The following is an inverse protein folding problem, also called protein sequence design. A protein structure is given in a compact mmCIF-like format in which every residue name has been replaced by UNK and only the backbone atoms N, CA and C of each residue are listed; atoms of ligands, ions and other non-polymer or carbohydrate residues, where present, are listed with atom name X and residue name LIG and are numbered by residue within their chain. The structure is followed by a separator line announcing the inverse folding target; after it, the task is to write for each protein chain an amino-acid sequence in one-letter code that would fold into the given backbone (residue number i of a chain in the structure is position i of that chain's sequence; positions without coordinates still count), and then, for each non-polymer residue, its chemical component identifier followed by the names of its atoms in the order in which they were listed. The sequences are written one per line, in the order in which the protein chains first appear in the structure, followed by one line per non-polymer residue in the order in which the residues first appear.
data_IF_236748957696
#
_entry.id   IF_236748957696
#
_cell.length_a   1.000
_cell.length_b   1.000
_cell.length_c   1.000
_cell.angle_alpha   90.00
_cell.angle_beta   90.00
_cell.angle_gamma   90.00
#
_symmetry.space_group_name_H-M   'P 1'
#
loop_
_entity.id
_entity.type
_entity.pdbx_description
1 polymer ?
#
# COMPACT_ATOMS: atom_id res chain seq x y z
N UNK A 1 5.44 -3.00 -26.12
CA UNK A 1 6.01 -3.79 -25.43
C UNK A 1 6.26 -2.86 -24.04
N UNK A 2 5.53 -3.03 -23.06
CA UNK A 2 5.82 -2.32 -22.06
C UNK A 2 7.18 -3.54 -20.98
N UNK A 3 8.43 -2.80 -20.99
CA UNK A 3 9.86 -4.08 -20.89
C UNK A 3 10.28 -3.55 -19.06
N UNK A 4 9.67 -2.48 -18.60
CA UNK A 4 10.03 -1.74 -17.13
C UNK A 4 8.60 -1.69 -16.56
N UNK A 5 8.19 -1.69 -15.39
CA UNK A 5 7.26 -1.34 -14.40
C UNK A 5 7.66 -1.13 -13.35
N UNK A 6 7.41 0.14 -12.85
CA UNK A 6 7.53 0.86 -11.61
C UNK A 6 6.18 0.73 -10.86
N UNK A 7 6.15 0.04 -9.58
CA UNK A 7 5.51 0.08 -8.98
C UNK A 7 5.42 0.37 -7.51
N UNK A 8 4.36 1.19 -7.17
CA UNK A 8 5.03 2.17 -5.87
C UNK A 8 3.67 1.73 -4.40
N UNK A 9 3.96 1.72 -3.27
CA UNK A 9 2.52 1.98 -2.81
C UNK A 9 2.76 2.91 -1.04
N UNK A 10 1.54 3.47 -1.05
CA UNK A 10 1.53 4.85 0.05
C UNK A 10 0.61 4.56 1.10
N UNK A 11 1.02 4.47 2.17
CA UNK A 11 -0.12 5.14 3.12
C UNK A 11 -0.20 6.70 3.21
N UNK A 12 -1.87 7.21 2.56
CA UNK A 12 -1.60 8.83 2.57
C UNK A 12 -1.52 9.23 3.69
N UNK A 13 -1.80 8.52 4.41
CA UNK A 13 -2.40 9.56 5.94
C UNK A 13 -4.01 9.77 6.21
N UNK A 14 -4.90 9.02 5.94
CA UNK A 14 -6.54 9.25 6.30
C UNK A 14 -6.99 10.09 4.90
N UNK A 15 -6.91 9.80 3.99
CA UNK A 15 -7.80 10.58 2.85
C UNK A 15 -9.25 10.41 2.64
N UNK A 16 -9.49 11.21 3.51
CA UNK A 16 -11.48 11.32 4.04
C UNK A 16 -11.97 12.09 3.00
N UNK A 17 -13.16 12.43 2.58
CA UNK A 17 -14.05 13.28 1.80
C UNK A 17 -14.41 14.55 2.99
N UNK A 18 -14.80 15.42 2.50
CA UNK A 18 -15.38 16.57 3.32
C UNK A 18 -16.49 16.17 4.74
N UNK A 19 -16.45 17.00 5.87
CA UNK A 19 -17.06 15.90 6.72
C UNK A 19 -18.19 16.50 6.78
N UNK A 20 -19.09 17.13 5.37
CA UNK A 20 -20.48 16.91 4.59
C UNK A 20 -20.60 15.74 3.60
N UNK A 21 -19.59 15.14 3.52
CA UNK A 21 -19.88 14.25 2.42
C UNK A 21 -21.45 12.75 2.70
N UNK A 22 -21.69 12.72 2.26
CA UNK A 22 -22.52 11.31 2.76
C UNK A 22 -21.59 10.02 3.50
N UNK A 23 -22.16 9.30 4.07
CA UNK A 23 -21.41 8.50 4.93
C UNK A 23 -22.37 7.37 5.73
N UNK A 24 -22.51 6.08 5.97
CA UNK A 24 -23.13 5.38 6.83
C UNK A 24 -22.99 6.10 7.86
N UNK A 25 -24.13 5.97 8.67
CA UNK A 25 -24.72 6.28 10.39
C UNK A 25 -23.48 5.77 10.95
N UNK A 26 -22.99 4.93 11.12
CA UNK A 26 -21.86 4.24 12.28
C UNK A 26 -20.45 4.93 11.35
N UNK A 27 -20.06 5.12 10.12
CA UNK A 27 -18.50 5.54 9.74
C UNK A 27 -18.66 7.23 10.06
N UNK A 28 -19.56 7.56 9.96
CA UNK A 28 -20.19 9.71 10.31
C UNK A 28 -19.93 9.65 11.66
N UNK A 29 -20.34 8.60 13.05
CA UNK A 29 -20.40 8.64 14.14
C UNK A 29 -18.92 8.26 14.37
N UNK A 30 -18.20 7.36 13.83
CA UNK A 30 -16.52 7.29 14.20
C UNK A 30 -15.88 8.29 14.16
N UNK A 31 -15.72 8.73 12.25
CA UNK A 31 -14.93 9.92 12.16
C UNK A 31 -15.13 11.11 12.83
N UNK A 32 -16.41 11.67 13.29
CA UNK A 32 -16.48 13.00 13.02
C UNK A 32 -15.97 14.03 13.97
N UNK A 33 -15.21 13.45 14.93
CA UNK A 33 -14.18 14.27 15.44
C UNK A 33 -12.75 14.60 15.03
N UNK A 34 -12.62 13.88 14.34
CA UNK A 34 -11.47 13.78 13.09
C UNK A 34 -11.63 14.86 12.20
N UNK A 35 -12.88 14.70 11.34
CA UNK A 35 -13.18 15.72 10.17
C UNK A 35 -14.22 16.79 10.31
N UNK A 36 -13.59 17.02 11.95
CA UNK A 36 -14.34 18.28 12.01
C UNK A 36 -13.84 19.77 11.14
N UNK A 37 -14.36 20.52 10.76
CA UNK A 37 -13.78 21.64 9.82
C UNK A 37 -12.76 20.88 8.30
N UNK A 38 -13.15 19.83 8.13
CA UNK A 38 -12.29 19.05 7.01
C UNK A 38 -13.40 19.46 5.39
N UNK A 39 -12.95 20.26 5.05
CA UNK A 39 -13.68 21.09 3.87
C UNK A 39 -12.98 20.96 2.61
N UNK A 40 -13.73 21.27 1.63
CA UNK A 40 -13.19 21.22 0.26
C UNK A 40 -11.84 21.86 0.30
N UNK A 41 -11.80 23.59 1.09
CA UNK A 41 -10.72 24.09 0.92
C UNK A 41 -9.11 23.05 1.19
N UNK A 42 -9.24 22.41 2.41
CA UNK A 42 -8.75 21.57 3.22
C UNK A 42 -8.23 20.00 2.42
N UNK A 43 -9.51 19.77 2.34
CA UNK A 43 -8.88 18.37 1.04
C UNK A 43 -8.36 19.34 -0.24
N UNK A 44 -8.60 20.13 -0.65
CA UNK A 44 -8.13 20.49 -2.01
C UNK A 44 -6.30 20.67 -1.69
N UNK A 45 -5.56 21.18 -0.47
CA UNK A 45 -4.32 21.66 0.07
C UNK A 45 -3.84 19.97 0.13
N UNK A 46 -4.82 18.72 1.18
CA UNK A 46 -4.40 17.56 1.00
C UNK A 46 -3.88 16.77 -0.56
N UNK A 47 -4.89 16.74 -1.25
CA UNK A 47 -5.20 16.55 -2.74
C UNK A 47 -3.82 16.92 -3.19
N UNK A 48 -2.77 18.37 -3.35
CA UNK A 48 -2.53 19.07 -3.89
C UNK A 48 -0.60 18.22 -2.95
N UNK A 49 -0.34 17.99 -2.08
CA UNK A 49 0.19 17.64 -1.81
C UNK A 49 0.44 16.02 -1.98
N UNK A 50 -0.06 15.17 -1.71
CA UNK A 50 -0.56 14.20 -2.21
C UNK A 50 0.15 14.09 -3.81
N UNK A 51 -0.63 14.52 -4.41
CA UNK A 51 -0.18 15.11 -5.97
C UNK A 51 1.43 15.16 -6.32
N UNK A 52 1.48 15.84 -5.52
CA UNK A 52 3.41 16.64 -6.02
C UNK A 52 4.06 15.44 -5.37
N UNK A 53 3.66 14.49 -4.46
CA UNK A 53 4.69 13.69 -3.85
C UNK A 53 4.47 11.96 -5.35
N UNK A 54 3.52 11.87 -5.63
CA UNK A 54 2.94 10.55 -6.61
C UNK A 54 3.61 11.29 -7.86
N UNK A 55 3.78 12.36 -8.19
CA UNK A 55 3.94 12.67 -9.52
C UNK A 55 5.58 12.65 -9.41
N UNK A 56 6.52 13.15 -8.87
CA UNK A 56 8.01 13.07 -7.81
C UNK A 56 8.26 11.88 -8.65
N UNK A 57 7.88 10.58 -7.91
CA UNK A 57 8.43 9.38 -8.41
C UNK A 57 8.73 8.81 -9.52
N UNK A 58 8.84 8.08 -9.83
CA UNK A 58 9.87 7.08 -11.13
C UNK A 58 10.63 8.06 -11.97
N UNK A 59 11.40 9.05 -11.19
CA UNK A 59 11.98 10.46 -11.95
C UNK A 59 11.02 11.61 -12.79
N UNK A 60 9.91 12.10 -11.83
CA UNK A 60 9.34 12.89 -12.47
C UNK A 60 7.60 11.96 -13.41
N UNK A 61 8.05 11.25 -13.54
CA UNK A 61 6.69 10.65 -14.41
C UNK A 61 5.80 9.68 -13.32
N UNK A 62 5.87 9.68 -12.43
CA UNK A 62 4.81 8.90 -11.75
C UNK A 62 4.42 7.50 -11.69
N UNK A 63 4.59 6.51 -10.54
CA UNK A 63 4.19 5.15 -10.43
C UNK A 63 2.94 4.66 -11.74
N UNK A 64 3.73 3.61 -12.59
CA UNK A 64 2.74 2.88 -13.41
C UNK A 64 1.43 2.33 -13.05
N UNK A 65 2.07 1.74 -11.53
CA UNK A 65 0.73 1.35 -10.76
C UNK A 65 1.27 1.65 -9.38
N UNK A 66 0.29 2.38 -8.46
CA UNK A 66 0.68 3.20 -7.21
C UNK A 66 -0.64 2.06 -6.17
N UNK A 67 -0.18 1.37 -5.39
CA UNK A 67 -1.21 0.64 -4.22
C UNK A 67 -1.26 2.11 -3.04
N UNK A 68 -2.30 2.23 -2.76
CA UNK A 68 -2.42 3.52 -1.73
C UNK A 68 -3.46 2.44 -0.39
N UNK A 69 -3.36 3.05 0.50
CA UNK A 69 -4.23 2.86 1.74
C UNK A 69 -4.63 4.21 2.69
N UNK A 70 -5.61 3.95 3.56
CA UNK A 70 -6.23 5.21 4.10
C UNK A 70 -7.29 5.85 3.30
N UNK A 71 -8.04 5.35 2.34
CA UNK A 71 -8.67 5.43 1.85
C UNK A 71 -10.60 5.82 1.92
N UNK A 72 -11.24 6.71 2.36
CA UNK A 72 -12.27 6.62 2.56
C UNK A 72 -13.18 6.15 1.15
N UNK A 73 -12.95 6.25 0.29
CA UNK A 73 -14.08 6.13 -0.88
C UNK A 73 -13.09 6.02 -2.16
N UNK A 74 -14.01 5.74 -2.97
CA UNK A 74 -13.84 5.80 -4.70
C UNK A 74 -13.85 7.10 -5.23
N UNK A 75 -14.70 8.14 -4.58
CA UNK A 75 -15.14 9.50 -4.30
C UNK A 75 -14.11 10.23 -4.14
N UNK A 76 -13.30 10.03 -3.21
CA UNK A 76 -12.09 10.76 -2.96
C UNK A 76 -11.00 10.32 -3.64
N UNK A 77 -10.85 8.94 -4.49
CA UNK A 77 -10.08 8.66 -5.08
C UNK A 77 -9.94 9.71 -6.52
N UNK A 78 -11.17 9.27 -6.81
CA UNK A 78 -11.31 10.29 -8.11
C UNK A 78 -11.22 11.51 -8.08
N UNK A 79 -11.22 12.40 -7.03
CA UNK A 79 -10.82 13.77 -6.76
C UNK A 79 -9.23 14.14 -6.65
N UNK A 80 -8.85 12.94 -6.51
CA UNK A 80 -7.05 12.75 -6.36
C UNK A 80 -6.45 12.37 -7.35
N UNK A 81 -6.78 11.55 -8.52
CA UNK A 81 -6.52 11.08 -9.99
C UNK A 81 -7.01 12.35 -10.78
N UNK A 82 -7.68 13.15 -10.44
CA UNK A 82 -8.31 14.58 -11.24
C UNK A 82 -7.63 15.97 -11.01
N UNK A 83 -7.06 15.52 -9.87
CA UNK A 83 -5.90 16.36 -9.49
C UNK A 83 -4.46 16.14 -9.71
N UNK A 84 -3.93 14.87 -9.65
CA UNK A 84 -3.02 14.69 -10.67
C UNK A 84 -2.61 14.73 -11.76
N UNK A 85 -3.75 14.61 -12.08
CA UNK A 85 -4.18 14.86 -14.19
C UNK A 85 -3.63 16.44 -14.00
N UNK A 86 -4.86 17.34 -13.31
CA UNK A 86 -4.73 18.66 -13.67
C UNK A 86 -3.03 18.95 -13.09
N UNK A 87 -2.47 18.73 -12.67
CA UNK A 87 -0.91 18.97 -12.03
C UNK A 87 -0.05 19.06 -13.25
N UNK A 88 -0.49 18.17 -14.22
CA UNK A 88 0.54 17.75 -15.49
C UNK A 88 0.89 16.29 -15.13
N UNK A 89 0.56 15.15 -14.27
CA UNK A 89 0.38 13.93 -14.22
C UNK A 89 0.28 12.58 -14.71
N UNK A 90 0.12 11.77 -14.75
CA UNK A 90 -0.69 10.36 -15.22
C UNK A 90 -2.24 11.06 -15.10
N UNK A 91 -2.75 10.25 -16.15
CA UNK A 91 -4.09 10.22 -16.03
C UNK A 91 -4.74 8.74 -15.61
N UNK A 92 -4.61 8.51 -14.22
CA UNK A 92 -4.86 6.88 -13.44
C UNK A 92 -6.25 6.80 -13.84
N UNK A 93 -6.49 5.16 -13.70
CA UNK A 93 -8.03 4.56 -13.60
C UNK A 93 -7.72 3.80 -11.87
N UNK A 94 -8.51 3.35 -11.53
CA UNK A 94 -8.62 2.61 -10.18
C UNK A 94 -9.19 1.91 -10.23
N UNK A 95 -8.83 1.03 -9.06
CA UNK A 95 -9.30 -0.64 -8.93
C UNK A 95 -9.19 -0.50 -7.74
N UNK A 96 -10.76 -0.26 -6.66
CA UNK A 96 -11.31 0.02 -5.47
C UNK A 96 -12.20 -0.84 -5.23
N UNK A 97 -12.48 -1.12 -4.09
CA UNK A 97 -13.44 -1.94 -3.55
C UNK A 97 -13.56 -1.54 -2.05
N UNK A 98 -14.74 -1.04 -1.72
CA UNK A 98 -15.13 -0.99 -0.25
C UNK A 98 -14.86 -1.92 0.78
N UNK A 99 -14.43 -1.79 1.98
CA UNK A 99 -14.39 -2.76 3.00
C UNK A 99 -15.26 -3.09 4.05
N UNK A 100 -15.36 -3.96 5.09
CA UNK A 100 -16.31 -4.10 6.22
C UNK A 100 -15.57 -3.10 7.41
N UNK A 101 -14.34 -2.15 7.07
CA UNK A 101 -13.82 -1.25 8.09
C UNK A 101 -14.34 -0.58 8.69
N UNK A 102 -14.33 -0.24 9.87
CA UNK A 102 -15.20 0.51 10.97
C UNK A 102 -15.16 2.07 10.78
N UNK A 103 -14.13 2.51 10.15
CA UNK A 103 -13.48 3.54 9.85
C UNK A 103 -13.75 4.14 8.32
N UNK A 104 -14.26 2.99 7.98
CA UNK A 104 -14.58 3.28 6.26
C UNK A 104 -13.53 3.51 5.83
N UNK A 105 -11.93 2.97 5.69
CA UNK A 105 -10.70 3.18 4.76
C UNK A 105 -10.22 1.90 4.20
N UNK A 106 -9.85 2.19 3.09
CA UNK A 106 -9.82 0.88 2.10
C UNK A 106 -8.15 1.15 1.52
N UNK A 107 -8.01 -0.11 1.02
CA UNK A 107 -6.49 0.06 0.18
C UNK A 107 -7.33 0.15 -1.43
N UNK A 108 -6.58 0.38 -2.00
CA UNK A 108 -7.15 0.26 -3.50
C UNK A 108 -5.73 1.12 -4.63
N UNK A 109 -5.67 0.87 -5.67
CA UNK A 109 -4.91 0.84 -6.87
C UNK A 109 -4.84 1.88 -7.77
N UNK A 110 -4.26 2.56 -8.10
CA UNK A 110 -4.42 3.79 -9.40
C UNK A 110 -3.23 2.88 -10.19
N UNK A 111 -3.96 2.95 -11.22
CA UNK A 111 -2.90 2.26 -12.41
C UNK A 111 -2.92 3.52 -14.10
N UNK A 112 -1.63 3.39 -14.82
CA UNK A 112 -1.73 4.09 -15.76
C UNK A 112 -2.96 3.15 -17.11
N UNK A 113 -3.71 3.21 -17.55
CA UNK A 113 -4.58 2.29 -18.69
C UNK A 113 -3.65 2.14 -19.67
N UNK A 114 -2.39 3.01 -19.92
CA UNK A 114 -1.55 3.18 -21.50
C UNK A 114 -0.69 1.42 -21.15
N UNK A 115 -0.54 0.63 -19.84
CA UNK A 115 0.23 0.33 -19.40
C UNK A 115 -0.43 -1.25 -18.88
N UNK A 116 -1.27 -0.83 -18.35
CA UNK A 116 -1.73 -1.63 -17.45
C UNK A 116 -3.46 -1.92 -17.10
N UNK A 117 -4.20 -3.16 -17.27
CA UNK A 117 -5.51 -3.13 -17.75
C UNK A 117 -6.19 -4.14 -16.25
N UNK A 118 -7.57 -3.89 -15.99
CA UNK A 118 -7.99 -5.08 -14.96
C UNK A 118 -9.25 -5.08 -15.51
N UNK A 119 -10.51 -5.53 -15.13
CA UNK A 119 -12.19 -5.64 -14.75
C UNK A 119 -12.20 -5.70 -13.04
N UNK A 120 -13.87 -5.16 -13.11
CA UNK A 120 -14.22 -6.12 -11.37
C UNK A 120 -13.66 -7.41 -11.57
N UNK A 121 -14.12 -8.34 -12.18
CA UNK A 121 -14.17 -9.61 -11.87
C UNK A 121 -12.91 -10.17 -11.25
N UNK A 122 -11.87 -9.17 -11.94
CA UNK A 122 -10.21 -9.41 -11.72
C UNK A 122 -9.55 -8.47 -10.33
N UNK A 123 -10.88 -8.35 -9.27
CA UNK A 123 -10.71 -7.68 -8.68
C UNK A 123 -11.20 -8.72 -6.85
N UNK A 124 -10.28 -8.90 -5.73
CA UNK A 124 -11.00 -9.71 -4.97
C UNK A 124 -10.64 -9.37 -3.66
N UNK A 125 -11.37 -9.52 -2.87
CA UNK A 125 -11.13 -9.40 -1.79
C UNK A 125 -11.48 -10.26 -0.68
N UNK A 126 -10.47 -10.40 0.06
CA UNK A 126 -9.92 -11.50 0.98
C UNK A 126 -9.98 -11.49 2.40
N UNK A 127 -11.19 -11.38 3.22
CA UNK A 127 -11.48 -11.50 4.89
C UNK A 127 -10.72 -11.91 5.24
N UNK A 128 -10.04 -11.28 6.79
CA UNK A 128 -9.38 -11.55 7.90
C UNK A 128 -10.24 -11.50 8.71
N UNK A 129 -10.48 -13.02 9.12
CA UNK A 129 -11.13 -13.65 10.05
C UNK A 129 -10.95 -13.04 11.77
N UNK A 130 -11.80 -12.12 11.81
CA UNK A 130 -11.74 -11.59 13.58
C UNK A 130 -12.63 -10.84 13.64
N UNK A 131 -13.02 -10.46 15.44
CA UNK A 131 -13.96 -10.36 15.91
C UNK A 131 -14.79 -9.28 15.60
N UNK A 132 -13.66 -8.24 15.62
CA UNK A 132 -14.38 -6.85 14.60
C UNK A 132 -13.73 -6.91 13.36
N UNK A 133 -14.82 -5.66 12.56
CA UNK A 133 -14.24 -5.46 11.14
C UNK A 133 -12.89 -4.78 10.94
N UNK A 134 -12.31 -5.36 9.76
CA UNK A 134 -10.76 -4.64 9.63
C UNK A 134 -10.39 -4.98 8.16
N UNK A 135 -9.86 -4.27 7.49
CA UNK A 135 -9.45 -4.23 5.96
C UNK A 135 -9.28 -5.73 5.34
N UNK A 136 -9.73 -5.59 4.63
CA UNK A 136 -9.46 -7.37 3.72
C UNK A 136 -8.09 -6.67 3.30
N UNK A 137 -7.89 -8.17 2.93
CA UNK A 137 -6.00 -8.41 1.47
C UNK A 137 -7.22 -7.98 0.31
N UNK A 138 -6.54 -7.07 -0.29
CA UNK A 138 -6.83 -6.46 -1.57
C UNK A 138 -6.55 -7.02 -3.15
N UNK A 139 -7.01 -7.83 -3.82
CA UNK A 139 -6.55 -8.61 -4.96
C UNK A 139 -6.28 -7.94 -6.19
N UNK A 140 -5.45 -7.80 -7.08
CA UNK A 140 -6.04 -7.24 -8.37
C UNK A 140 -5.49 -8.20 -9.13
N UNK A 141 -5.80 -8.70 -10.59
CA UNK A 141 -5.32 -8.98 -11.66
C UNK A 141 -4.78 -7.76 -12.62
N UNK A 142 -3.58 -7.69 -12.70
CA UNK A 142 -3.49 -6.68 -13.85
C UNK A 142 -3.14 -7.66 -15.06
N UNK A 143 -3.61 -7.06 -16.32
CA UNK A 143 -3.01 -7.42 -17.38
C UNK A 143 -1.88 -6.76 -18.13
N UNK A 144 -1.18 -6.33 -18.39
CA UNK A 144 0.68 -6.07 -19.16
C UNK A 144 0.83 -6.97 -20.52
N UNK A 145 0.07 -5.74 -21.40
CA UNK A 145 0.72 -6.95 -22.55
C UNK A 145 -0.19 -8.55 -22.35
N UNK A 146 0.70 -9.44 -22.97
CA UNK A 146 0.08 -10.93 -22.61
C UNK A 146 0.56 -11.59 -21.21
N UNK A 147 1.00 -11.00 -20.14
CA UNK A 147 1.43 -10.96 -18.88
C UNK A 147 0.08 -10.73 -17.69
N UNK A 148 -0.26 -12.00 -16.92
CA UNK A 148 -1.05 -11.28 -15.69
C UNK A 148 0.29 -11.04 -14.59
N UNK A 149 0.10 -10.08 -13.81
CA UNK A 149 0.81 -9.05 -12.45
C UNK A 149 -0.59 -9.22 -11.17
N UNK A 150 -0.28 -9.99 -9.97
CA UNK A 150 -1.14 -9.68 -9.51
C UNK A 150 -0.79 -8.99 -8.15
N UNK A 151 -1.11 -7.87 -7.78
CA UNK A 151 -1.16 -7.09 -6.87
C UNK A 151 -2.16 -7.49 -5.37
N UNK A 152 -1.06 -7.61 -4.29
CA UNK A 152 -2.29 -7.69 -3.07
C UNK A 152 -1.44 -6.98 -1.85
N UNK A 153 -2.78 -5.67 -1.66
CA UNK A 153 -2.50 -4.54 -1.36
C UNK A 153 -3.27 -5.13 0.35
N UNK A 154 -2.33 -4.10 1.57
CA UNK A 154 -2.35 -4.33 2.07
C UNK A 154 -2.20 -3.57 3.55
N UNK A 155 -3.21 -3.66 4.65
CA UNK A 155 -3.24 -2.62 5.76
C UNK A 155 -3.79 -3.75 7.02
N UNK A 156 -2.86 -3.29 7.36
CA UNK A 156 -3.13 -4.62 8.98
C UNK A 156 -3.40 -3.51 10.15
N UNK A 157 -3.87 -4.49 10.79
CA UNK A 157 -4.42 -4.01 12.22
C UNK A 157 -3.29 -3.16 12.92
N UNK A 158 -3.49 -1.88 13.20
CA UNK A 158 -2.71 -1.13 13.80
C UNK A 158 -1.99 -1.34 15.14
N UNK A 159 -1.11 -0.71 15.31
CA UNK A 159 -0.62 -0.67 16.92
C UNK A 159 -0.98 -0.15 18.00
N UNK A 160 -1.68 0.92 17.93
CA UNK A 160 -2.39 2.05 18.22
C UNK A 160 -3.38 1.04 19.80
N UNK A 161 -3.41 0.09 19.65
CA UNK A 161 -4.30 -0.64 20.92
C UNK A 161 -3.11 -1.10 21.73
N UNK A 162 -1.73 -1.53 21.74
CA UNK A 162 -0.39 -2.07 22.16
C UNK A 162 0.00 -3.08 21.32
N UNK A 163 1.44 -3.48 21.00
CA UNK A 163 2.36 -3.67 19.68
C UNK A 163 1.76 -5.63 20.46
N UNK A 164 2.33 -5.74 21.59
CA UNK A 164 1.57 -7.13 21.65
C UNK A 164 0.31 -7.85 21.69
N UNK A 165 -0.44 -6.69 22.32
CA UNK A 165 -2.02 -6.94 22.20
C UNK A 165 -2.72 -6.83 20.78
N UNK A 166 -2.29 -6.34 19.70
CA UNK A 166 -2.48 -6.46 18.78
C UNK A 166 -1.62 -7.16 17.90
N UNK A 167 -0.59 -7.88 18.07
CA UNK A 167 0.23 -8.87 17.55
C UNK A 167 -0.31 -10.17 16.96
N UNK A 168 -1.71 -10.95 17.63
CA UNK A 168 -2.33 -11.68 17.13
C UNK A 168 -3.38 -11.59 15.97
N UNK A 169 -3.92 -10.12 15.84
CA UNK A 169 -4.76 -9.99 14.66
C UNK A 169 -3.50 -9.75 13.38
N UNK A 170 -2.23 -9.44 13.71
CA UNK A 170 -1.40 -9.01 12.59
C UNK A 170 -1.17 -10.96 12.08
N UNK A 171 -0.86 -11.50 12.77
CA UNK A 171 -0.52 -12.92 12.50
C UNK A 171 -1.86 -13.73 11.87
N UNK A 172 -2.97 -13.58 12.05
CA UNK A 172 -4.05 -13.71 11.53
C UNK A 172 -4.34 -13.24 10.38
N UNK A 173 -3.70 -11.93 9.98
CA UNK A 173 -3.56 -11.52 8.64
C UNK A 173 -2.70 -11.90 7.56
N UNK A 174 -1.56 -12.18 8.76
CA UNK A 174 -0.56 -13.23 8.02
C UNK A 174 -0.58 -14.32 7.20
N UNK A 175 -1.77 -15.34 8.43
CA UNK A 175 -1.77 -16.43 8.04
C UNK A 175 -2.77 -16.49 6.51
N UNK A 176 -3.78 -15.20 6.74
CA UNK A 176 -4.99 -14.72 5.53
C UNK A 176 -3.92 -14.79 4.40
N UNK A 177 -2.62 -14.30 4.19
CA UNK A 177 -2.35 -13.63 3.26
C UNK A 177 -1.50 -14.81 2.81
N UNK A 178 -0.77 -16.05 3.55
CA UNK A 178 -0.45 -17.27 3.00
C UNK A 178 -1.02 -18.03 2.70
N UNK A 179 -2.35 -18.45 3.09
CA UNK A 179 -3.44 -19.04 2.40
C UNK A 179 -3.68 -18.78 1.32
N UNK A 180 -3.97 -17.29 0.89
CA UNK A 180 -4.36 -16.94 -0.31
C UNK A 180 -3.29 -16.94 -1.28
N UNK A 181 -2.47 -16.44 -1.01
CA UNK A 181 -0.84 -16.71 -1.58
C UNK A 181 -0.84 -18.14 -2.53
N UNK A 182 -1.27 -19.17 -2.20
CA UNK A 182 -1.39 -20.70 -2.10
C UNK A 182 -2.24 -21.01 -3.10
N UNK A 183 -3.35 -20.46 -3.01
CA UNK A 183 -4.47 -20.47 -3.94
C UNK A 183 -4.35 -19.85 -4.92
N UNK A 184 -3.76 -18.49 -5.13
CA UNK A 184 -3.33 -17.85 -6.70
C UNK A 184 -2.16 -18.62 -7.10
N UNK A 185 -1.42 -19.46 -6.68
CA UNK A 185 -0.48 -20.03 -7.20
C UNK A 185 -0.99 -21.91 -7.50
N UNK A 186 -2.25 -21.80 -6.72
CA UNK A 186 -2.70 -23.25 -7.22
C UNK A 186 -3.42 -22.80 -8.63
N UNK A 187 -4.74 -21.61 -8.63
CA UNK A 187 -5.55 -21.29 -10.00
C UNK A 187 -4.62 -20.50 -11.25
N UNK A 188 -3.55 -19.80 -11.01
CA UNK A 188 -2.73 -19.28 -12.15
C UNK A 188 -1.47 -19.59 -12.45
N UNK A 189 -0.78 -20.66 -11.74
CA UNK A 189 0.25 -21.62 -11.91
C UNK A 189 1.70 -21.03 -10.65
N UNK A 190 2.44 -22.14 -10.19
CA UNK A 190 3.40 -21.30 -9.42
C UNK A 190 4.53 -20.48 -9.57
N UNK A 191 4.52 -20.30 -10.88
CA UNK A 191 5.38 -18.94 -11.17
C UNK A 191 4.78 -17.67 -11.57
N UNK A 192 3.02 -17.44 -11.12
CA UNK A 192 2.91 -16.69 -11.62
C UNK A 192 3.72 -15.31 -10.97
N UNK A 193 3.49 -14.46 -11.39
CA UNK A 193 3.77 -12.87 -10.69
C UNK A 193 3.11 -12.67 -9.91
N UNK A 194 3.70 -12.14 -8.53
CA UNK A 194 2.63 -11.49 -7.64
C UNK A 194 3.38 -10.50 -6.65
N UNK A 195 3.40 -9.53 -6.63
CA UNK A 195 3.99 -8.51 -5.68
C UNK A 195 3.02 -7.87 -4.45
N UNK A 196 3.02 -8.57 -3.64
CA UNK A 196 2.55 -7.94 -2.10
C UNK A 196 3.10 -7.11 -1.70
N UNK A 197 2.21 -5.69 -1.68
CA UNK A 197 2.74 -4.33 -0.80
C UNK A 197 1.63 -4.05 0.47
N UNK A 198 2.10 -2.81 1.19
CA UNK A 198 1.07 -2.35 2.14
C UNK A 198 1.57 -2.03 3.55
N UNK A 199 0.74 -1.32 4.14
CA UNK A 199 1.48 -1.23 5.34
C UNK A 199 0.46 -2.40 6.74
N UNK A 200 1.86 -3.01 6.40
CA UNK A 200 1.90 -4.32 7.76
C UNK A 200 1.51 -3.96 9.20
N UNK A 201 1.64 -2.79 9.62
CA UNK A 201 2.36 -2.61 11.07
C UNK A 201 2.87 -3.37 11.87
N UNK A 202 3.49 -4.36 10.92
CA UNK A 202 5.09 -4.68 11.76
C UNK A 202 5.61 -4.66 10.63
N UNK A 203 7.26 -5.01 11.53
CA UNK A 203 8.63 -5.20 11.29
C UNK A 203 8.43 -6.33 10.41
N UNK A 204 9.73 -6.15 9.31
CA UNK A 204 9.97 -7.73 8.18
C UNK A 204 10.50 -8.50 9.11
N UNK A 205 11.01 -8.68 10.47
CA UNK A 205 11.35 -9.54 11.15
C UNK A 205 10.25 -9.87 12.21
N UNK A 206 9.08 -9.44 12.55
CA UNK A 206 7.84 -9.94 13.44
C UNK A 206 7.10 -11.19 13.03
N UNK A 207 6.64 -12.08 13.78
CA UNK A 207 6.28 -13.49 13.55
C UNK A 207 5.65 -13.16 12.48
N UNK A 208 4.04 -12.76 12.33
CA UNK A 208 3.11 -12.21 11.90
C UNK A 208 3.37 -11.95 10.04
N UNK A 209 4.76 -11.47 10.39
CA UNK A 209 5.47 -11.63 8.80
C UNK A 209 6.54 -12.89 7.74
N UNK A 210 6.97 -13.29 9.30
CA UNK A 210 8.02 -14.30 8.83
C UNK A 210 7.44 -15.80 8.86
N UNK A 211 6.70 -15.77 10.00
CA UNK A 211 6.31 -17.33 10.33
C UNK A 211 4.47 -17.38 9.81
N UNK A 212 3.66 -16.56 9.40
CA UNK A 212 2.63 -16.38 9.28
C UNK A 212 2.45 -15.96 7.76
N UNK A 213 2.63 -14.90 6.98
CA UNK A 213 2.94 -14.52 5.99
C UNK A 213 3.73 -15.07 5.15
N UNK A 214 4.63 -15.71 5.59
CA UNK A 214 5.70 -16.51 4.71
C UNK A 214 6.60 -15.62 3.95
N UNK A 215 6.79 -14.08 4.37
CA UNK A 215 7.86 -13.60 3.67
C UNK A 215 9.04 -13.29 4.54
N UNK A 216 9.88 -13.75 3.77
CA UNK A 216 10.83 -14.29 4.28
C UNK A 216 12.29 -13.47 3.46
N UNK A 217 13.58 -13.54 3.44
CA UNK A 217 14.81 -13.14 3.36
C UNK A 217 15.51 -13.68 2.59
N UNK A 218 15.60 -15.50 2.33
CA UNK A 218 15.98 -16.25 1.50
C UNK A 218 15.33 -16.34 0.30
N UNK A 219 16.37 -16.11 -0.62
CA UNK A 219 16.05 -16.08 -2.10
C UNK A 219 15.91 -17.77 -2.48
N UNK A 220 16.90 -18.60 -1.99
CA UNK A 220 16.72 -20.00 -2.24
C UNK A 220 15.72 -20.22 -1.92
N UNK A 221 15.28 -20.32 -0.76
CA UNK A 221 13.98 -20.89 0.12
C UNK A 221 12.76 -20.68 -0.69
N UNK A 222 13.07 -19.66 -1.34
CA UNK A 222 11.26 -18.73 -2.14
C UNK A 222 11.60 -19.51 -3.09
N UNK A 223 12.55 -20.05 -3.59
CA UNK A 223 12.65 -20.81 -5.41
C UNK A 223 12.90 -21.60 -4.92
N UNK A 224 12.83 -22.80 -4.22
CA UNK A 224 12.68 -24.35 -4.27
C UNK A 224 12.08 -24.81 -2.87
N UNK A 225 11.59 -23.99 -2.07
CA UNK A 225 10.35 -24.06 -0.94
C UNK A 225 9.32 -24.76 -1.52
N UNK A 226 8.59 -25.65 -0.44
CA UNK A 226 7.16 -26.43 -0.90
C UNK A 226 5.89 -25.08 -0.42
N UNK A 227 6.07 -24.16 0.43
CA UNK A 227 5.38 -23.30 0.87
C UNK A 227 5.23 -21.88 -0.05
N UNK A 228 4.00 -21.36 0.07
CA UNK A 228 4.05 -19.74 -0.79
C UNK A 228 4.84 -18.75 -0.60
N UNK A 229 6.60 -19.23 0.04
CA UNK A 229 7.26 -18.27 0.37
C UNK A 229 7.50 -17.32 -0.39
N UNK A 230 7.12 -16.33 -0.01
CA UNK A 230 7.36 -14.25 -0.70
C UNK A 230 8.95 -14.09 -0.13
N UNK A 231 9.64 -13.65 -1.02
CA UNK A 231 10.77 -12.66 -0.68
C UNK A 231 10.66 -11.08 -0.25
N UNK A 232 10.83 -10.70 1.32
CA UNK A 232 10.31 -9.83 1.59
C UNK A 232 11.82 -8.24 1.27
N UNK A 233 11.42 -7.43 0.15
CA UNK A 233 12.60 -6.77 -0.19
C UNK A 233 13.30 -5.65 0.60
N UNK A 234 12.54 -5.49 1.91
CA UNK A 234 12.68 -4.70 2.85
C UNK A 234 13.67 -4.53 3.84
N UNK A 235 14.67 -5.97 4.11
CA UNK A 235 15.46 -6.63 4.26
C UNK A 235 17.32 -5.46 4.77
N UNK A 236 17.33 -5.20 3.44
CA UNK A 236 18.58 -4.55 3.02
C UNK A 236 18.63 -2.76 3.70
N UNK A 237 17.10 -2.20 2.85
CA UNK A 237 17.19 -0.89 3.96
C UNK A 237 16.72 -1.43 5.51
N UNK A 238 16.17 -2.33 6.44
CA UNK A 238 16.38 -2.33 7.33
C UNK A 238 18.02 -2.34 8.12
N UNK A 239 18.55 -3.08 7.28
CA UNK A 239 19.83 -3.16 7.63
C UNK A 239 20.73 -1.97 7.99
N UNK A 240 20.19 -0.78 6.68
CA UNK A 240 21.03 0.29 6.95
C UNK A 240 20.05 1.38 7.94
N UNK A 241 19.06 0.86 9.07
CA UNK A 241 18.62 1.63 9.83
C UNK A 241 17.46 2.54 9.07
N UNK A 242 17.47 2.84 8.05
CA UNK A 242 15.88 3.88 7.62
C UNK A 242 14.82 2.48 7.89
N UNK A 243 13.18 3.76 7.70
CA UNK A 243 11.92 2.92 7.72
C UNK A 243 11.49 3.99 6.77
N UNK A 244 10.05 3.73 6.95
CA UNK A 244 9.02 3.99 6.29
C UNK A 244 7.84 5.23 7.12
N UNK A 245 8.19 4.84 8.53
CA UNK A 245 7.18 5.30 9.50
C UNK A 245 8.40 5.58 10.84
N UNK A 246 8.49 7.17 11.23
CA UNK A 246 9.18 7.62 12.51
C UNK A 246 8.32 7.77 13.71
N UNK A 247 8.02 6.89 14.90
CA UNK A 247 7.07 6.76 16.25
C UNK A 247 8.65 6.97 16.85
N UNK A 248 7.83 7.72 18.06
CA UNK A 248 9.01 8.19 19.24
C UNK A 248 10.51 8.44 18.59
N UNK A 249 11.39 8.05 19.42
CA UNK A 249 12.43 8.09 18.64
C UNK A 249 13.26 6.88 17.05
N UNK A 250 12.03 5.94 17.03
CA UNK A 250 12.72 5.15 16.66
C UNK A 250 12.21 5.01 15.02
N UNK A 251 12.51 4.58 13.98
CA UNK A 251 12.38 4.30 12.53
C UNK A 251 12.00 2.96 12.44
N UNK A 252 10.37 2.62 12.06
CA UNK A 252 10.03 1.24 11.82
C UNK A 252 9.68 1.44 10.16
N UNK A 253 9.64 0.10 10.00
CA UNK A 253 9.28 -0.66 8.11
C UNK A 253 8.35 -1.13 8.17
N UNK A 254 7.15 -0.56 8.26
CA UNK A 254 6.07 -0.86 8.52
C UNK A 254 5.05 -0.75 6.99
N UNK A 255 6.08 -0.33 5.83
CA UNK A 255 5.07 -0.32 4.50
C UNK A 255 6.36 -1.23 4.14
N UNK A 256 5.88 -2.41 3.31
CA UNK A 256 6.88 -3.57 2.70
C UNK A 256 6.62 -3.63 1.54
N UNK A 257 7.17 -4.43 0.78
CA UNK A 257 7.28 -5.30 -0.22
C UNK A 257 7.23 -6.00 -0.48
N UNK A 258 6.90 -7.27 -0.94
CA UNK A 258 7.61 -8.85 -1.26
C UNK A 258 6.59 -9.34 -2.83
N UNK A 259 7.88 -10.48 -3.27
CA UNK A 259 7.42 -10.84 -4.18
C UNK A 259 7.36 -11.96 -4.52
N UNK A 260 6.71 -12.96 -5.28
CA UNK A 260 6.61 -14.03 -5.63
C UNK A 260 8.14 -14.78 -6.28
N UNK A 261 7.99 -16.65 -5.78
CA UNK A 261 8.54 -17.24 -6.51
C UNK A 261 9.18 -16.96 -8.05
N UNK A 262 8.11 -16.41 -8.92
CA UNK A 262 8.27 -16.25 -10.31
C UNK A 262 8.53 -15.56 -11.02
N UNK A 263 8.86 -14.25 -9.44
CA UNK A 263 9.61 -13.18 -10.21
C UNK A 263 11.09 -13.15 -9.64
N UNK A 264 11.33 -14.01 -8.48
CA UNK A 264 12.52 -14.18 -8.23
C UNK A 264 13.79 -14.87 -8.76
N UNK A 265 12.79 -15.57 -9.62
CA UNK A 265 13.48 -16.65 -10.65
C UNK A 265 13.34 -16.27 -12.33
N UNK A 266 12.56 -15.26 -12.18
CA UNK A 266 12.30 -14.78 -14.05
C UNK A 266 11.45 -15.70 -14.54
N UNK A 267 11.01 -16.82 -14.05
CA UNK A 267 10.24 -17.75 -14.79
C UNK A 267 8.35 -17.04 -14.85
N UNK A 268 7.86 -16.46 -14.61
CA UNK A 268 6.89 -15.25 -14.62
C UNK A 268 6.77 -14.42 -15.47
N UNK A 269 7.63 -14.01 -16.66
CA UNK A 269 8.49 -13.25 -17.60
C UNK A 269 8.41 -11.70 -17.12
N UNK A 270 8.38 -11.40 -15.46
CA UNK A 270 9.21 -10.54 -14.90
C UNK A 270 10.03 -10.67 -13.69
N UNK A 271 10.89 -9.89 -13.56
CA UNK A 271 12.28 -10.15 -12.85
C UNK A 271 12.17 -8.38 -11.87
N UNK A 272 12.58 -8.80 -10.41
CA UNK A 272 13.09 -7.42 -10.01
C UNK A 272 14.64 -7.14 -10.61
N UNK A 273 14.26 -5.20 -10.72
CA UNK A 273 15.29 -5.20 -11.30
C UNK A 273 15.79 -3.57 -10.09
N UNK A 274 17.27 -3.86 -9.87
CA UNK A 274 17.52 -3.04 -9.01
C UNK A 274 17.49 -3.45 -7.51
N UNK A 275 17.18 -2.42 -6.15
CA UNK A 275 16.78 -3.01 -4.94
C UNK A 275 15.39 -1.99 -4.85
N UNK A 276 14.24 -2.52 -3.93
CA UNK A 276 12.94 -1.95 -3.33
C UNK A 276 13.81 -0.79 -2.62
N UNK A 277 13.01 0.35 -2.72
CA UNK A 277 13.21 1.87 -2.35
C UNK A 277 12.23 2.11 -1.73
N UNK A 278 12.75 3.29 -0.46
CA UNK A 278 11.86 4.16 0.26
C UNK A 278 11.86 5.18 -0.51
N UNK A 279 11.03 6.30 -0.82
CA UNK A 279 10.54 7.57 -1.95
C UNK A 279 10.57 8.52 -0.87
N UNK A 280 11.30 8.43 -0.17
CA UNK A 280 11.72 9.59 0.60
C UNK A 280 12.37 11.23 0.42
N UNK A 281 11.14 11.57 -0.65
CA UNK A 281 11.68 12.79 -1.09
C UNK A 281 11.59 14.03 -0.19
N UNK A 282 12.29 14.87 -0.75
CA UNK A 282 13.31 15.51 0.51
C UNK A 282 12.06 16.88 0.96
N UNK A 283 10.70 17.15 0.09
CA UNK A 283 9.55 17.87 0.45
C UNK A 283 8.99 17.28 0.98
N UNK A 284 8.78 16.11 1.53
CA UNK A 284 8.13 15.59 2.48
C UNK A 284 8.59 14.72 4.13
N UNK A 285 9.73 15.12 3.94
CA UNK A 285 11.05 15.06 5.30
C UNK A 285 10.58 16.40 6.25
N UNK A 286 10.27 15.52 7.54
CA UNK A 286 10.02 17.28 8.23
C UNK A 286 10.93 18.18 8.20
N UNK A 287 11.17 20.01 8.59
CA UNK A 287 12.43 20.46 8.21
C UNK A 287 13.13 20.47 9.73
N UNK A 288 12.30 19.93 10.87
CA UNK A 288 12.78 20.13 12.12
C UNK A 288 12.69 18.60 13.40
N UNK A 289 12.53 17.71 12.75
CA UNK A 289 12.34 16.20 12.95
C UNK A 289 12.87 14.84 12.28
N UNK A 290 12.79 13.68 12.57
CA UNK A 290 13.38 12.75 11.93
C UNK A 290 11.62 12.29 11.28
N UNK A 291 11.66 11.77 9.77
CA UNK A 291 10.43 11.08 9.75
C UNK A 291 9.85 12.03 8.44
N UNK A 292 8.98 11.58 8.10
CA UNK A 292 8.17 12.22 7.15
C UNK A 292 7.16 13.09 7.70
N UNK A 293 6.74 14.36 7.08
CA UNK A 293 5.94 15.23 7.41
C UNK A 293 4.50 15.26 7.53
N UNK A 294 3.92 14.68 8.33
CA UNK A 294 2.57 14.17 8.36
C UNK A 294 1.55 15.67 8.07
N UNK A 295 0.44 14.65 7.46
CA UNK A 295 -0.82 16.46 7.18
C UNK A 295 -1.27 16.65 8.58
N UNK A 296 -1.53 14.94 9.27
CA UNK A 296 -2.81 15.13 10.12
C UNK A 296 -4.45 15.56 9.78
N UNK A 297 -4.55 14.63 11.16
CA UNK A 297 -6.55 15.05 10.06
C UNK A 297 -7.39 16.17 10.98
N UNK A 298 -6.69 15.44 12.49
CA UNK A 298 -7.28 16.48 13.38
C UNK A 298 -7.17 17.70 13.32
N UNK A 299 -8.05 18.87 13.39
CA UNK A 299 -8.08 20.10 13.57
C UNK A 299 -7.04 20.97 14.46
N UNK A 300 -6.34 20.11 15.51
CA UNK A 300 -5.39 20.92 16.04
C UNK A 300 -4.28 20.32 15.86
N UNK A 301 -3.64 19.42 15.30
CA UNK A 301 -2.69 18.30 14.95
C UNK A 301 -2.37 18.93 13.00
N UNK A 302 -3.28 19.94 12.34
CA UNK A 302 -3.22 19.58 10.88
C UNK A 302 -2.39 20.62 10.40
N UNK A 303 -1.30 19.85 9.49
CA UNK A 303 -0.24 20.76 9.32
C UNK A 303 -0.38 20.65 7.83
N UNK A 304 -0.95 21.70 7.10
CA UNK A 304 -1.36 21.86 5.57
C UNK A 304 -0.11 21.80 4.63
N UNK A 305 1.32 21.86 5.64
CA UNK A 305 2.61 21.93 4.33
C UNK A 305 2.66 20.40 4.62
N UNK A 306 2.50 19.83 5.50
CA UNK A 306 2.55 17.91 5.63
C UNK A 306 1.69 17.44 4.24
N UNK A 307 2.03 16.09 4.47
CA UNK A 307 1.45 15.06 3.24
C UNK A 307 1.27 13.72 4.12
N UNK A 308 1.72 13.25 4.70
CA UNK A 308 1.78 11.84 5.16
C UNK A 308 2.67 11.28 6.14
N UNK A 309 2.52 10.65 7.31
CA UNK A 309 3.21 10.13 8.40
C UNK A 309 4.09 8.98 7.76
N UNK A 310 3.52 8.48 6.81
CA UNK A 310 4.48 7.31 5.69
C UNK A 310 5.69 7.62 4.74
N UNK A 311 6.50 7.21 4.66
CA UNK A 311 6.80 7.43 3.13
C UNK A 311 6.78 6.51 2.34
N UNK A 312 6.28 6.37 0.78
CA UNK A 312 6.04 5.69 -0.07
C UNK A 312 7.49 4.11 0.07
N UNK A 313 7.01 3.41 -0.70
CA UNK A 313 8.15 2.32 -0.99
C UNK A 313 7.44 2.31 -2.49
N UNK A 314 8.77 1.49 -3.15
CA UNK A 314 8.90 1.52 -4.42
C UNK A 314 9.46 0.09 -5.25
N UNK A 315 9.45 -0.55 -6.11
CA UNK A 315 10.35 -1.43 -7.10
C UNK A 315 9.92 -1.37 -8.29
N UNK A 316 10.90 -1.54 -8.80
CA UNK A 316 11.16 -1.84 -10.77
C UNK A 316 11.33 -3.35 -11.21
N UNK A 317 10.19 -3.88 -11.40
CA UNK A 317 10.63 -4.83 -12.65
C UNK A 317 10.47 -4.92 -13.82
N UNK A 318 11.08 -5.53 -14.33
CA UNK A 318 12.07 -6.23 -16.43
C UNK A 318 11.23 -7.56 -17.14
N UNK A 319 11.04 -7.61 -17.61
CA UNK A 319 10.64 -8.62 -18.52
C UNK A 319 11.89 -8.93 -18.88
#
# INVERSE_FOLDING_TARGET
MHDNLFIAFWNVENLFDVETAERPEKIRKMVRKELKGWNDAILGIKLAQLSKVIRSMHDGAGPDILGVCEIESRNVLEKLVARIASDGGRTYQIAHADTGDNRGIDVAFLYDPAIASTSPEEMFQHWIVKRYATRELFQVNFHIDDKTLVLVGNHWPSRSAGQYESEPFRMIAGETLSYWLERIQQELGKEVAIVVLGDFNDEPFNRSIREYALAINDKKLVKSGRKPYVLNLMWPLLAEGVGTHYYGSDWNMLDQIMISRGIVNGKSGWKQEGNARIEAVSIMTHPKKAGPRRFGIEPKKRDKEGFSDHYPVSIRLRK
#
